data_IF_342248585263
#
_entry.id   IF_342248585263
#
_cell.length_a   1.000
_cell.length_b   1.000
_cell.length_c   1.000
_cell.angle_alpha   90.00
_cell.angle_beta   90.00
_cell.angle_gamma   90.00
#
_symmetry.space_group_name_H-M   'P 1'
#
loop_
_entity.id
_entity.type
_entity.pdbx_description
1 polymer ?
#
# COMPACT_ATOMS: atom_id res chain seq x y z
N UNK A 1 -2.29 -13.01 15.18
CA UNK A 1 -1.13 -12.23 14.06
C UNK A 1 -1.86 -11.99 13.19
N UNK A 2 -2.12 -11.28 12.16
CA UNK A 2 -3.21 -10.77 11.28
C UNK A 2 -1.76 -11.47 10.06
N UNK A 3 -2.01 -12.37 9.31
CA UNK A 3 -1.30 -12.47 8.08
C UNK A 3 -1.34 -11.77 7.43
N UNK A 4 -0.28 -10.99 7.00
CA UNK A 4 -0.05 -9.96 5.35
C UNK A 4 0.22 -10.81 4.69
N UNK A 5 -0.84 -10.61 3.58
CA UNK A 5 -0.71 -11.51 2.34
C UNK A 5 0.70 -10.21 1.59
N UNK A 6 1.17 -11.60 0.41
CA UNK A 6 2.42 -10.68 0.12
C UNK A 6 1.99 -10.15 -1.02
N UNK A 7 0.58 -10.31 -1.45
CA UNK A 7 0.02 -9.52 -2.42
C UNK A 7 -0.23 -7.86 -1.96
N UNK A 8 -0.34 -7.63 -0.78
CA UNK A 8 -0.44 -6.85 0.17
C UNK A 8 0.80 -5.81 0.23
N UNK A 9 1.79 -6.74 0.27
CA UNK A 9 3.17 -5.99 0.59
C UNK A 9 3.86 -5.49 -0.95
N UNK A 10 3.83 -6.22 -1.95
CA UNK A 10 4.17 -5.91 -3.37
C UNK A 10 2.78 -4.60 -3.49
N UNK A 11 1.85 -4.57 -3.36
CA UNK A 11 0.60 -3.36 -3.96
C UNK A 11 1.41 -2.27 -2.99
N UNK A 12 1.71 -2.11 -1.69
CA UNK A 12 2.06 -0.92 -0.80
C UNK A 12 3.69 -0.69 -1.48
N UNK A 13 4.21 -1.67 -1.73
CA UNK A 13 5.61 -1.13 -2.12
C UNK A 13 5.66 -0.41 -4.17
N UNK A 14 4.73 -1.27 -4.40
CA UNK A 14 4.20 -0.17 -5.40
C UNK A 14 3.62 1.18 -5.48
N UNK A 15 2.73 1.43 -4.37
CA UNK A 15 2.20 2.64 -4.31
C UNK A 15 3.16 3.73 -3.96
N UNK A 16 3.77 3.12 -2.71
CA UNK A 16 5.40 3.93 -2.15
C UNK A 16 6.33 4.55 -3.17
N UNK A 17 6.82 3.39 -4.28
CA UNK A 17 7.67 3.76 -5.12
C UNK A 17 6.95 5.21 -6.37
N UNK A 18 5.57 4.82 -6.66
CA UNK A 18 4.71 5.42 -7.45
C UNK A 18 4.65 6.94 -6.60
N UNK A 19 3.93 6.99 -5.78
CA UNK A 19 3.83 8.37 -4.99
C UNK A 19 5.10 9.29 -4.64
N UNK A 20 6.54 8.67 -4.08
CA UNK A 20 7.56 9.31 -3.87
C UNK A 20 8.30 9.49 -5.34
N UNK A 21 7.88 9.08 -6.60
CA UNK A 21 8.34 9.26 -7.97
C UNK A 21 8.18 10.49 -8.10
N UNK A 22 6.72 10.84 -7.92
CA UNK A 22 6.02 12.59 -8.28
C UNK A 22 6.98 13.48 -7.17
N UNK A 23 7.16 13.03 -6.40
CA UNK A 23 8.54 14.38 -5.44
C UNK A 23 9.44 15.05 -6.23
N UNK A 24 10.24 13.91 -7.32
CA UNK A 24 11.13 13.86 -8.05
C UNK A 24 11.11 15.46 -9.12
N UNK A 25 12.15 16.67 -8.63
CA UNK A 25 11.84 17.57 -9.38
C UNK A 25 13.36 18.10 -10.84
N UNK A 26 13.35 16.27 -11.47
CA UNK A 26 14.24 16.54 -11.80
C UNK A 26 13.92 15.18 -13.11
N UNK A 27 14.26 15.05 -14.33
CA UNK A 27 13.72 13.51 -15.03
C UNK A 27 15.28 13.20 -14.88
N UNK A 28 15.18 11.60 -13.91
CA UNK A 28 16.36 10.67 -14.04
C UNK A 28 16.90 10.14 -15.13
N UNK A 29 17.73 10.05 -15.44
CA UNK A 29 18.87 9.56 -16.18
C UNK A 29 19.80 8.63 -16.06
N UNK A 30 19.75 7.53 -16.83
CA UNK A 30 20.54 6.35 -16.67
C UNK A 30 22.32 6.73 -16.40
N UNK A 31 22.83 6.44 -15.46
CA UNK A 31 24.38 6.81 -15.39
C UNK A 31 24.54 6.04 -15.86
N UNK A 32 26.18 6.15 -16.55
CA UNK A 32 26.90 5.25 -17.28
C UNK A 32 27.44 4.44 -16.61
N UNK A 33 27.84 3.91 -15.44
CA UNK A 33 27.61 3.15 -14.63
C UNK A 33 26.51 2.24 -14.43
N UNK A 34 25.22 2.46 -14.40
CA UNK A 34 24.02 1.64 -14.27
C UNK A 34 24.89 0.35 -15.28
N UNK A 35 23.85 -0.44 -14.48
CA UNK A 35 24.25 -2.50 -14.85
C UNK A 35 22.54 -2.24 -15.02
N UNK A 36 22.56 -3.05 -15.96
CA UNK A 36 20.55 -3.97 -15.93
C UNK A 36 20.54 -5.14 -15.45
N UNK A 37 19.65 -4.87 -14.42
CA UNK A 37 19.33 -6.03 -12.98
C UNK A 37 18.11 -6.91 -14.18
N UNK A 38 18.66 -8.07 -14.13
CA UNK A 38 17.65 -9.17 -14.89
C UNK A 38 17.89 -10.29 -13.68
N UNK A 39 16.42 -10.89 -14.17
CA UNK A 39 16.36 -12.35 -13.39
C UNK A 39 17.64 -13.19 -13.29
N UNK A 40 18.08 -13.36 -13.89
CA UNK A 40 19.69 -13.83 -13.95
C UNK A 40 21.12 -13.34 -13.32
N UNK A 41 20.86 -12.13 -13.69
CA UNK A 41 21.47 -11.41 -12.58
C UNK A 41 21.47 -11.24 -11.24
N UNK A 42 20.65 -11.17 -11.12
CA UNK A 42 19.75 -11.91 -9.46
C UNK A 42 20.34 -12.13 -9.16
N UNK A 43 20.27 -13.92 -9.64
CA UNK A 43 20.53 -15.27 -9.17
C UNK A 43 21.99 -15.61 -9.21
N UNK A 44 22.80 -14.80 -10.30
CA UNK A 44 24.68 -14.93 -9.83
C UNK A 44 24.73 -14.00 -9.02
N UNK A 45 23.97 -13.45 -7.90
CA UNK A 45 24.41 -12.96 -6.43
C UNK A 45 23.55 -13.26 -5.18
N UNK A 46 22.78 -13.97 -5.25
CA UNK A 46 22.10 -14.62 -4.48
C UNK A 46 22.25 -16.15 -3.88
N UNK A 47 23.00 -16.22 -2.57
CA UNK A 47 23.45 -17.85 -2.15
C UNK A 47 22.45 -18.79 -2.12
N UNK A 48 22.44 -19.61 -2.49
CA UNK A 48 22.07 -21.17 -2.49
C UNK A 48 20.81 -20.97 -2.20
N UNK A 49 20.76 -20.47 -0.40
CA UNK A 49 18.81 -20.49 0.09
C UNK A 49 18.40 -19.38 -0.60
N UNK A 50 19.33 -18.30 -0.80
CA UNK A 50 18.19 -16.75 -1.77
C UNK A 50 17.89 -17.40 -2.93
N UNK A 51 18.58 -18.28 -3.24
CA UNK A 51 18.43 -18.67 -4.96
C UNK A 51 17.22 -19.20 -4.76
N UNK A 52 16.73 -20.16 -4.31
CA UNK A 52 15.96 -21.05 -4.09
C UNK A 52 14.32 -20.31 -3.42
N UNK A 53 14.69 -18.77 -2.80
CA UNK A 53 13.46 -18.39 -2.54
C UNK A 53 13.25 -17.01 -3.46
N UNK A 54 14.19 -17.24 -3.73
CA UNK A 54 13.72 -15.94 -5.44
C UNK A 54 13.27 -16.91 -6.77
N UNK A 55 13.54 -17.84 -6.38
CA UNK A 55 13.13 -18.75 -7.62
C UNK A 55 11.59 -19.05 -7.71
N UNK A 56 11.04 -19.34 -6.23
CA UNK A 56 9.48 -19.54 -5.90
C UNK A 56 8.77 -18.29 -5.87
N UNK A 57 9.81 -16.90 -5.60
CA UNK A 57 8.50 -15.65 -5.59
C UNK A 57 8.52 -15.19 -7.14
N UNK A 58 9.37 -15.74 -7.95
CA UNK A 58 9.02 -15.41 -9.75
C UNK A 58 7.80 -15.35 -9.90
N UNK A 59 7.19 -14.12 -9.76
CA UNK A 59 5.80 -13.73 -10.07
C UNK A 59 6.08 -13.62 -12.30
N UNK A 60 5.26 -14.52 -12.32
CA UNK A 60 4.84 -14.55 -13.99
C UNK A 60 3.40 -13.14 -13.87
N UNK A 61 3.64 -12.65 -15.21
CA UNK A 61 2.71 -11.85 -15.77
C UNK A 61 1.49 -11.94 -15.45
N UNK A 62 0.22 -11.98 -15.23
CA UNK A 62 -0.98 -11.87 -15.41
C UNK A 62 -1.08 -12.05 -16.64
N UNK A 63 -1.68 -13.79 -17.09
CA UNK A 63 -2.47 -13.47 -18.60
C UNK A 63 -3.81 -13.12 -18.26
N UNK A 64 -4.38 -13.07 -17.35
CA UNK A 64 -5.68 -12.09 -17.09
C UNK A 64 -5.84 -10.28 -17.34
N UNK A 65 -6.25 -10.05 -17.76
CA UNK A 65 -6.53 -8.62 -17.99
C UNK A 65 -6.38 -8.09 -16.57
N UNK A 66 -6.15 -6.79 -16.06
CA UNK A 66 -6.67 -6.35 -14.66
C UNK A 66 -7.75 -6.11 -14.07
N UNK A 67 -8.79 -7.22 -13.27
CA UNK A 67 -9.84 -6.61 -13.12
C UNK A 67 -10.67 -5.93 -13.16
N UNK A 68 -11.60 -5.41 -13.44
CA UNK A 68 -12.31 -4.13 -12.77
C UNK A 68 -12.35 -4.17 -11.97
N UNK A 69 -12.23 -3.31 -11.02
CA UNK A 69 -12.12 -3.37 -9.74
C UNK A 69 -13.88 -2.96 -9.85
N UNK A 70 -14.48 -3.32 -8.91
CA UNK A 70 -16.59 -3.13 -8.71
C UNK A 70 -16.82 -1.53 -8.42
N UNK A 71 -17.35 -0.99 -9.37
CA UNK A 71 -17.54 0.26 -9.02
C UNK A 71 -18.03 0.76 -7.64
N UNK A 72 -17.68 1.46 -7.07
CA UNK A 72 -17.31 1.85 -5.84
C UNK A 72 -18.67 1.98 -5.09
N UNK A 73 -19.10 1.53 -4.49
CA UNK A 73 -20.99 1.01 -3.60
C UNK A 73 -20.81 2.28 -2.83
N UNK A 74 -21.14 3.35 -3.82
CA UNK A 74 -21.40 5.04 -3.04
C UNK A 74 -22.36 4.95 -2.32
N UNK A 75 -23.33 4.41 -2.01
CA UNK A 75 -24.27 4.30 -1.01
C UNK A 75 -23.58 3.52 0.49
N UNK A 76 -22.76 2.62 0.33
CA UNK A 76 -21.68 2.26 1.44
C UNK A 76 -20.76 2.88 1.90
N UNK A 77 -20.46 3.56 1.13
CA UNK A 77 -19.20 4.55 1.00
C UNK A 77 -19.76 5.79 2.06
N UNK A 78 -20.99 6.75 1.65
CA UNK A 78 -21.56 7.28 1.86
C UNK A 78 -22.12 7.19 3.20
N UNK A 79 -22.66 5.82 3.67
CA UNK A 79 -23.21 5.40 4.94
C UNK A 79 -21.69 5.55 6.37
N UNK A 80 -20.78 4.66 5.64
CA UNK A 80 -19.45 4.91 6.23
C UNK A 80 -18.95 6.17 6.96
N UNK A 81 -19.29 7.18 5.66
CA UNK A 81 -18.56 9.03 6.01
C UNK A 81 -19.60 9.39 7.09
N UNK A 82 -21.03 8.69 6.97
CA UNK A 82 -21.93 9.65 7.79
C UNK A 82 -21.55 8.90 9.12
N UNK A 83 -21.66 7.46 9.22
CA UNK A 83 -21.50 6.92 10.53
C UNK A 83 -20.22 7.47 10.95
N UNK A 84 -18.88 8.04 10.29
CA UNK A 84 -17.81 8.59 10.84
C UNK A 84 -17.72 9.75 11.35
N UNK A 85 -19.14 10.56 10.90
CA UNK A 85 -19.42 12.17 11.06
C UNK A 85 -19.81 12.36 12.68
N UNK A 86 -21.09 11.26 12.73
CA UNK A 86 -22.09 10.79 13.78
C UNK A 86 -20.92 10.06 15.12
N UNK A 87 -20.21 9.80 15.23
CA UNK A 87 -19.07 9.57 16.29
C UNK A 87 -18.39 9.96 16.34
N UNK A 88 -17.55 11.35 15.76
CA UNK A 88 -16.89 11.99 15.66
C UNK A 88 -17.37 12.96 16.37
N UNK A 89 -18.86 13.53 16.17
CA UNK A 89 -19.98 14.36 17.10
C UNK A 89 -20.27 13.98 18.46
N UNK A 90 -20.58 12.54 18.72
CA UNK A 90 -20.88 11.82 19.78
C UNK A 90 -19.67 12.13 20.46
N UNK A 91 -18.31 11.68 20.27
CA UNK A 91 -17.53 11.80 21.25
C UNK A 91 -16.84 13.79 22.03
N UNK A 92 -17.40 14.40 20.88
CA UNK A 92 -17.26 15.95 21.31
C UNK A 92 -18.19 16.21 22.61
N UNK A 93 -19.45 15.42 22.22
CA UNK A 93 -20.79 15.81 23.06
C UNK A 93 -20.22 15.29 24.46
N UNK A 94 -19.51 13.98 24.16
CA UNK A 94 -19.13 13.17 25.70
C UNK A 94 -18.19 14.22 25.90
N UNK A 95 -17.42 14.63 25.72
CA UNK A 95 -16.13 15.27 26.25
C UNK A 95 -16.52 16.69 27.02
N UNK A 96 -17.39 17.38 26.37
CA UNK A 96 -17.97 18.39 26.46
C UNK A 96 -18.79 18.56 27.82
N UNK A 97 -19.85 17.50 27.82
CA UNK A 97 -20.21 16.60 29.06
C UNK A 97 -19.64 16.50 29.85
N UNK A 98 -18.43 15.72 29.94
CA UNK A 98 -17.63 15.63 31.05
C UNK A 98 -16.92 16.65 31.69
N UNK A 99 -16.73 17.67 30.43
CA UNK A 99 -15.96 18.74 31.37
C UNK A 99 -16.64 20.13 32.03
N UNK A 100 -18.35 20.24 31.11
CA UNK A 100 -19.47 20.48 32.32
C UNK A 100 -19.80 19.80 33.82
N UNK A 101 -19.75 18.46 33.81
CA UNK A 101 -19.91 17.48 35.21
C UNK A 101 -18.43 17.51 35.91
N UNK A 102 -17.26 18.14 35.80
CA UNK A 102 -15.69 18.40 36.41
C UNK A 102 -15.62 19.60 37.05
N UNK A 103 -16.48 20.89 36.33
CA UNK A 103 -17.02 22.41 37.38
C UNK A 103 -17.85 22.47 37.54
N UNK A 104 -18.14 21.69 38.27
CA UNK A 104 -19.28 21.65 39.47
C UNK A 104 -19.16 20.39 40.54
#
# INVERSE_FOLDING_TARGET
MESISMNRVYDYMFHLINEYSKLQRFKPVKPPSAKEVCAGSLMCFAEQKERELLERSRAVPSMDRPCKLPDADRDRLERLIQRKKQTIEDVRNMEMTKTERGSR
#
